data_IF_474367636421
#
_entry.id   IF_474367636421
#
_cell.length_a   1.000
_cell.length_b   1.000
_cell.length_c   1.000
_cell.angle_alpha   90.00
_cell.angle_beta   90.00
_cell.angle_gamma   90.00
#
_symmetry.space_group_name_H-M   'P 1'
#
loop_
_entity.id
_entity.type
_entity.pdbx_description
1 polymer ?
#
# COMPACT_ATOMS: atom_id res chain seq x y z
N UNK A 1 5.13 -64.51 -8.01
CA UNK A 1 5.05 -63.66 -6.48
C UNK A 1 4.15 -64.36 -5.73
N UNK A 2 4.76 -64.88 -4.00
CA UNK A 2 4.53 -65.79 -3.11
C UNK A 2 2.90 -65.02 -2.64
N UNK A 3 2.39 -66.09 -2.50
CA UNK A 3 0.02 -65.81 -2.49
C UNK A 3 0.63 -64.72 -1.58
N UNK A 4 1.50 -64.98 -0.07
CA UNK A 4 1.64 -63.74 0.78
C UNK A 4 1.80 -62.66 0.81
N UNK A 5 3.05 -62.75 -0.43
CA UNK A 5 3.02 -61.05 -1.17
C UNK A 5 2.08 -60.62 -1.91
N UNK A 6 1.16 -61.14 -2.46
CA UNK A 6 -0.08 -60.41 -3.04
C UNK A 6 -0.67 -60.16 -2.33
N UNK A 7 -1.27 -60.83 -0.98
CA UNK A 7 -2.19 -60.76 0.05
C UNK A 7 -1.37 -59.07 0.61
N UNK A 8 -0.28 -58.57 1.00
CA UNK A 8 0.49 -57.46 1.53
C UNK A 8 -0.20 -56.51 0.60
N UNK A 9 0.21 -56.71 -0.94
CA UNK A 9 -0.01 -55.62 -1.70
C UNK A 9 -1.42 -54.91 -1.97
N UNK A 10 -2.11 -55.86 -1.85
CA UNK A 10 -4.24 -56.22 -1.81
C UNK A 10 -4.49 -55.42 -0.58
N UNK A 11 -3.27 -55.66 0.41
CA UNK A 11 -4.54 -55.40 1.91
C UNK A 11 -3.88 -53.61 2.15
N UNK A 12 -2.24 -53.18 1.68
CA UNK A 12 -2.14 -51.99 1.40
C UNK A 12 -2.45 -51.16 0.44
N UNK A 13 -3.35 -51.85 -0.53
CA UNK A 13 -3.95 -51.30 -1.51
C UNK A 13 -5.24 -50.51 -1.21
N UNK A 14 -5.96 -51.42 -0.49
CA UNK A 14 -7.52 -51.40 0.63
C UNK A 14 -7.15 -49.93 1.28
N UNK A 15 -5.77 -49.92 2.14
CA UNK A 15 -5.73 -48.88 3.13
C UNK A 15 -5.71 -47.99 2.61
N UNK A 16 -4.94 -47.50 1.21
CA UNK A 16 -4.65 -46.17 0.48
C UNK A 16 -5.89 -45.71 0.41
N UNK A 17 -6.83 -46.72 -0.13
CA UNK A 17 -7.75 -46.04 -0.98
C UNK A 17 -8.67 -45.65 0.52
N UNK A 18 -8.86 -46.47 1.34
CA UNK A 18 -9.86 -46.14 2.73
C UNK A 18 -8.67 -44.51 3.39
N UNK A 19 -7.94 -44.77 3.20
CA UNK A 19 -7.15 -43.46 3.96
C UNK A 19 -7.43 -41.86 2.99
N UNK A 20 -7.53 -42.16 1.08
CA UNK A 20 -7.60 -41.56 0.72
C UNK A 20 -9.64 -40.80 1.11
N UNK A 21 -10.11 -41.72 0.99
CA UNK A 21 -11.71 -41.43 1.58
C UNK A 21 -12.04 -40.67 2.38
N UNK A 22 -11.14 -40.86 3.32
CA UNK A 22 -11.58 -39.92 4.63
C UNK A 22 -10.89 -39.02 4.86
N UNK A 23 -9.73 -38.52 4.04
CA UNK A 23 -9.02 -37.28 3.72
C UNK A 23 -9.20 -36.23 2.42
N UNK A 24 -10.39 -37.03 1.48
CA UNK A 24 -10.55 -36.25 0.29
C UNK A 24 -11.52 -35.41 0.56
N UNK A 25 -10.65 -33.88 0.22
CA UNK A 25 -12.00 -32.40 0.46
C UNK A 25 -12.98 -32.50 0.06
N UNK A 26 -14.22 -32.10 0.45
CA UNK A 26 -15.52 -31.87 0.15
C UNK A 26 -15.58 -31.09 -1.11
N UNK A 27 -16.02 -31.02 -1.90
CA UNK A 27 -16.17 -30.09 -3.71
C UNK A 27 -16.84 -28.81 -3.29
N UNK A 28 -16.05 -27.61 -3.46
CA UNK A 28 -16.96 -26.32 -2.96
C UNK A 28 -18.56 -26.21 -3.94
N UNK A 29 -19.17 -26.37 -2.30
CA UNK A 29 -20.52 -25.91 -2.70
C UNK A 29 -20.34 -24.88 -3.86
N UNK A 30 -21.15 -24.67 -5.18
CA UNK A 30 -21.02 -23.28 -6.29
C UNK A 30 -22.48 -22.26 -5.06
N UNK A 31 -22.35 -21.58 -4.83
CA UNK A 31 -23.32 -20.62 -4.32
C UNK A 31 -24.18 -20.55 -5.71
N UNK A 32 -25.54 -20.08 -5.75
CA UNK A 32 -26.03 -19.93 -7.10
C UNK A 32 -26.28 -18.69 -7.61
N UNK A 33 -26.05 -18.51 -8.75
CA UNK A 33 -25.88 -17.39 -9.75
C UNK A 33 -26.66 -16.72 -9.62
N UNK A 34 -26.47 -15.54 -9.00
CA UNK A 34 -27.29 -14.57 -8.86
C UNK A 34 -27.34 -13.79 -10.55
N UNK A 35 -28.33 -13.50 -11.24
CA UNK A 35 -28.12 -12.79 -12.31
C UNK A 35 -28.06 -11.62 -12.78
N UNK A 36 -26.65 -11.24 -13.19
CA UNK A 36 -25.93 -10.07 -13.25
C UNK A 36 -26.54 -10.01 -14.88
N UNK A 37 -26.89 -9.21 -15.32
CA UNK A 37 -27.96 -8.34 -16.34
C UNK A 37 -26.29 -7.41 -16.65
N UNK A 38 -25.24 -8.37 -17.80
CA UNK A 38 -24.69 -7.79 -19.29
C UNK A 38 -24.71 -8.83 -20.01
N UNK A 39 -25.59 -8.45 -21.06
CA UNK A 39 -26.01 -9.06 -22.38
C UNK A 39 -24.78 -7.92 -23.28
N UNK A 40 -23.60 -9.50 -23.31
CA UNK A 40 -22.58 -9.48 -24.43
C UNK A 40 -22.76 -10.12 -25.49
N UNK A 41 -23.31 -9.39 -26.70
CA UNK A 41 -23.87 -10.25 -28.03
C UNK A 41 -22.30 -10.93 -28.21
N UNK A 42 -22.35 -12.21 -28.68
CA UNK A 42 -20.82 -12.92 -29.41
C UNK A 42 -21.63 -13.15 -30.67
N UNK A 43 -20.37 -12.50 -31.58
CA UNK A 43 -20.91 -12.35 -32.92
C UNK A 43 -19.25 -13.46 -33.05
N UNK A 44 -19.38 -14.74 -32.99
CA UNK A 44 -18.47 -15.84 -34.06
C UNK A 44 -17.88 -15.35 -34.93
N UNK A 45 -16.69 -14.77 -35.49
CA UNK A 45 -16.37 -15.48 -36.81
C UNK A 45 -14.75 -15.72 -36.69
N UNK A 46 -14.69 -17.20 -37.12
CA UNK A 46 -13.81 -17.45 -37.03
C UNK A 46 -12.44 -17.04 -37.63
N UNK A 47 -11.32 -17.16 -37.23
CA UNK A 47 -9.75 -17.44 -37.74
C UNK A 47 -8.42 -17.49 -37.30
N UNK A 48 -8.19 -19.07 -38.04
CA UNK A 48 -6.93 -19.79 -37.96
C UNK A 48 -6.00 -18.83 -37.35
N UNK A 49 -5.25 -19.56 -36.37
CA UNK A 49 -3.86 -19.29 -35.45
C UNK A 49 -2.95 -19.97 -36.66
N UNK A 50 -1.68 -19.43 -37.25
CA UNK A 50 -0.56 -19.25 -37.86
C UNK A 50 0.38 -19.12 -36.96
N UNK A 51 1.31 -19.71 -36.02
CA UNK A 51 2.38 -19.42 -35.58
C UNK A 51 3.62 -18.49 -36.28
N UNK A 52 4.26 -17.65 -35.86
CA UNK A 52 4.87 -16.92 -36.47
C UNK A 52 6.02 -15.99 -35.02
N UNK A 53 7.14 -16.46 -34.81
CA UNK A 53 8.53 -16.23 -34.05
C UNK A 53 8.37 -14.90 -33.54
N UNK A 54 9.13 -14.84 -32.51
CA UNK A 54 9.86 -13.31 -32.23
C UNK A 54 10.41 -12.26 -32.78
N UNK A 55 9.74 -11.14 -32.67
CA UNK A 55 10.73 -10.42 -33.00
C UNK A 55 10.58 -9.80 -31.28
N UNK A 56 11.77 -9.11 -30.98
CA UNK A 56 12.36 -8.21 -29.96
C UNK A 56 11.28 -6.97 -30.04
N UNK A 57 10.73 -6.74 -29.05
CA UNK A 57 10.19 -5.10 -28.84
C UNK A 57 10.58 -4.60 -27.37
N UNK A 58 11.35 -4.12 -27.32
CA UNK A 58 12.67 -3.32 -26.44
C UNK A 58 10.74 -2.17 -25.80
N UNK A 59 10.16 -2.59 -24.85
CA UNK A 59 9.04 -1.65 -24.27
C UNK A 59 9.51 -0.70 -23.78
N UNK A 60 9.82 0.42 -24.07
CA UNK A 60 10.09 2.02 -23.94
C UNK A 60 8.85 2.09 -23.17
N UNK A 61 9.34 2.73 -21.75
CA UNK A 61 8.69 2.29 -20.56
C UNK A 61 7.95 4.07 -21.01
N UNK A 62 6.92 3.72 -21.18
CA UNK A 62 5.88 4.97 -21.44
C UNK A 62 5.43 5.68 -20.21
N UNK A 63 6.54 6.71 -19.97
CA UNK A 63 6.54 7.78 -19.18
C UNK A 63 5.09 8.45 -18.66
N UNK A 64 4.48 8.16 -17.99
CA UNK A 64 2.70 8.20 -17.31
C UNK A 64 3.26 10.21 -17.61
N UNK A 65 2.52 10.45 -18.94
CA UNK A 65 1.96 11.99 -18.77
C UNK A 65 0.95 11.96 -17.66
N UNK A 66 1.46 12.19 -16.97
CA UNK A 66 0.75 13.04 -15.69
C UNK A 66 0.21 14.38 -15.88
N UNK A 67 -1.88 13.78 -16.31
CA UNK A 67 -2.82 14.93 -16.65
C UNK A 67 -2.78 16.19 -15.90
N UNK A 68 -1.90 17.12 -16.33
CA UNK A 68 -2.05 18.39 -15.83
C UNK A 68 -3.18 18.44 -15.00
N UNK A 69 -2.94 18.56 -13.51
CA UNK A 69 -3.74 18.67 -12.76
C UNK A 69 -4.82 20.42 -13.38
N UNK A 70 -5.55 20.54 -12.56
CA UNK A 70 -6.46 21.41 -13.02
C UNK A 70 -5.86 22.55 -12.45
N UNK A 71 -5.77 23.96 -13.23
CA UNK A 71 -4.85 25.20 -12.65
C UNK A 71 -4.99 25.23 -11.35
N UNK A 72 -6.25 25.04 -10.13
CA UNK A 72 -6.33 25.48 -8.67
C UNK A 72 -5.69 24.34 -7.93
N UNK A 73 -5.40 23.49 -8.13
CA UNK A 73 -4.27 22.17 -7.71
C UNK A 73 -3.02 21.85 -8.29
N UNK A 74 -2.40 23.39 -9.43
CA UNK A 74 -1.13 23.49 -9.55
C UNK A 74 -0.28 23.24 -8.44
N UNK A 75 1.04 23.00 -8.29
CA UNK A 75 2.14 22.73 -7.55
C UNK A 75 2.57 24.02 -8.09
N UNK A 76 2.73 24.64 -6.56
CA UNK A 76 3.99 26.03 -6.33
C UNK A 76 5.11 25.36 -6.39
N UNK A 77 6.03 24.69 -6.60
CA UNK A 77 7.11 23.70 -6.87
C UNK A 77 8.06 24.47 -5.58
N UNK A 78 7.47 24.09 -3.98
CA UNK A 78 8.55 24.72 -3.29
C UNK A 78 9.27 23.15 -2.94
N UNK A 79 10.16 24.21 -2.04
CA UNK A 79 11.27 23.24 -1.75
C UNK A 79 11.02 22.21 -0.27
N UNK A 80 10.62 20.69 -0.32
CA UNK A 80 10.39 19.92 0.47
C UNK A 80 10.91 19.87 1.89
N UNK A 81 9.89 19.95 2.63
CA UNK A 81 10.45 20.14 4.06
C UNK A 81 10.07 18.72 4.58
N UNK A 82 10.68 18.28 5.65
CA UNK A 82 10.63 17.02 6.36
C UNK A 82 9.98 16.90 7.84
N UNK A 83 9.74 16.64 8.43
CA UNK A 83 8.92 16.80 9.27
C UNK A 83 9.20 15.35 10.04
N UNK A 84 10.30 15.19 11.31
CA UNK A 84 10.72 14.05 11.99
C UNK A 84 10.18 13.59 13.51
N UNK A 85 9.30 13.25 13.75
CA UNK A 85 8.32 12.78 15.25
C UNK A 85 9.29 11.49 15.62
N UNK A 86 9.47 11.61 16.87
CA UNK A 86 10.20 10.47 17.56
C UNK A 86 9.64 10.64 18.84
N UNK A 87 9.00 9.41 19.13
CA UNK A 87 8.70 8.66 19.90
C UNK A 87 9.32 7.51 21.06
N UNK A 88 8.65 6.95 21.68
CA UNK A 88 9.25 5.68 22.49
C UNK A 88 9.34 4.67 21.62
N UNK A 89 8.29 4.60 21.06
CA UNK A 89 8.47 2.94 20.20
C UNK A 89 8.81 3.19 18.21
N UNK A 90 8.65 4.14 17.71
CA UNK A 90 9.25 4.50 16.80
C UNK A 90 10.08 5.93 16.39
N UNK A 91 10.53 6.31 15.19
CA UNK A 91 10.99 7.22 14.75
C UNK A 91 10.32 7.46 12.92
N UNK A 92 9.45 8.49 12.78
CA UNK A 92 8.74 8.42 11.88
C UNK A 92 9.14 9.61 11.27
N UNK A 93 9.40 10.19 9.92
CA UNK A 93 9.37 11.21 8.87
C UNK A 93 8.30 11.06 8.53
N UNK A 94 7.72 12.79 7.86
CA UNK A 94 6.60 13.36 7.19
C UNK A 94 7.50 13.94 6.00
N UNK A 95 6.54 14.45 4.94
CA UNK A 95 7.16 15.29 3.94
C UNK A 95 5.66 16.46 3.63
N UNK A 96 6.59 17.45 3.30
CA UNK A 96 5.36 18.47 3.14
C UNK A 96 5.12 18.35 1.26
N UNK A 97 5.50 17.45 0.61
CA UNK A 97 5.72 16.72 -0.89
C UNK A 97 4.31 15.60 -0.61
N UNK A 98 3.04 16.22 -0.92
CA UNK A 98 1.95 15.44 -0.30
C UNK A 98 1.35 15.31 0.69
N UNK A 99 2.01 15.41 1.71
CA UNK A 99 1.44 15.44 2.97
C UNK A 99 1.59 14.56 3.56
N UNK A 100 2.81 13.31 3.05
CA UNK A 100 2.40 12.12 3.18
C UNK A 100 3.75 11.36 3.99
N UNK A 101 3.92 10.35 4.39
CA UNK A 101 5.05 9.38 4.95
C UNK A 101 5.85 9.32 4.23
N UNK A 102 7.17 9.62 4.26
CA UNK A 102 8.58 9.37 3.97
C UNK A 102 9.24 8.42 4.63
N UNK A 103 9.35 8.20 6.05
CA UNK A 103 9.90 6.67 6.82
C UNK A 103 9.20 6.52 7.66
N UNK A 104 9.12 5.13 8.62
CA UNK A 104 8.81 4.71 9.45
C UNK A 104 9.37 3.99 10.10
N UNK A 105 10.40 3.75 11.27
CA UNK A 105 10.77 2.91 11.86
C UNK A 105 10.18 2.50 13.31
N UNK A 106 10.45 1.48 13.28
CA UNK A 106 10.30 0.58 14.27
C UNK A 106 11.50 0.60 15.38
N UNK A 107 10.91 1.21 16.61
CA UNK A 107 12.90 1.21 17.54
C UNK A 107 12.62 -0.32 18.35
N UNK A 108 12.08 -1.15 18.70
CA UNK A 108 11.74 -2.43 19.49
C UNK A 108 12.44 -3.72 18.20
N UNK A 109 12.38 -3.07 17.32
CA UNK A 109 12.63 -4.16 15.95
C UNK A 109 13.96 -4.13 14.77
N UNK A 110 15.03 -5.16 15.45
CA UNK A 110 16.07 -4.77 15.00
C UNK A 110 15.53 -5.57 13.34
N UNK A 111 16.68 -5.40 12.12
CA UNK A 111 16.79 -5.85 10.70
C UNK A 111 16.93 -7.13 11.00
N UNK A 112 16.40 -7.91 9.74
CA UNK A 112 17.11 -9.62 9.92
C UNK A 112 18.53 -9.72 9.70
N UNK A 113 19.13 -8.75 9.36
CA UNK A 113 20.53 -9.10 9.09
C UNK A 113 21.22 -8.19 10.32
N UNK A 114 20.86 -7.47 11.14
CA UNK A 114 21.46 -6.72 11.83
C UNK A 114 22.80 -7.11 12.32
N UNK A 115 22.86 -8.67 12.96
CA UNK A 115 24.23 -9.76 13.46
C UNK A 115 25.71 -9.39 11.98
N UNK A 116 24.95 -8.96 10.23
CA UNK A 116 25.86 -8.88 9.42
C UNK A 116 26.67 -7.22 9.68
N UNK A 117 26.02 -6.47 10.60
CA UNK A 117 26.55 -5.23 10.13
C UNK A 117 27.31 -4.76 11.50
N UNK A 118 28.60 -4.20 10.64
CA UNK A 118 29.66 -4.25 11.63
C UNK A 118 30.09 -3.30 12.60
N UNK A 119 28.89 -1.95 12.29
CA UNK A 119 28.93 -0.78 13.17
C UNK A 119 27.16 -0.61 13.42
N UNK A 120 27.26 -1.51 14.84
CA UNK A 120 25.98 -1.15 15.26
C UNK A 120 25.41 -0.33 15.51
N UNK A 121 25.83 0.86 15.59
CA UNK A 121 25.65 1.98 16.60
C UNK A 121 24.69 2.88 15.63
N UNK A 122 24.48 2.40 13.93
CA UNK A 122 23.60 3.30 13.25
C UNK A 122 22.44 2.88 13.47
N UNK A 123 21.84 3.49 14.40
CA UNK A 123 20.46 3.19 14.17
C UNK A 123 19.33 3.03 13.30
N UNK A 124 19.66 3.89 11.79
CA UNK A 124 18.99 3.51 11.06
C UNK A 124 19.42 2.25 10.12
N UNK A 125 20.30 1.68 9.99
CA UNK A 125 20.59 0.56 9.63
C UNK A 125 20.59 -0.87 9.97
N UNK A 126 20.39 -0.44 11.81
CA UNK A 126 20.08 -1.84 12.48
C UNK A 126 18.46 -1.81 12.75
N UNK A 127 17.65 -1.44 12.55
CA UNK A 127 16.25 -0.96 12.83
C UNK A 127 15.24 -1.25 11.44
N UNK A 128 14.11 -1.88 12.16
CA UNK A 128 13.05 -2.34 10.83
C UNK A 128 12.69 -0.67 10.49
N UNK A 129 12.27 -0.37 9.15
CA UNK A 129 11.89 0.42 8.71
C UNK A 129 11.01 0.09 7.55
N UNK A 130 9.59 0.38 7.46
CA UNK A 130 8.46 -0.24 7.03
C UNK A 130 8.18 0.69 5.97
N UNK A 131 8.75 1.90 5.24
CA UNK A 131 8.20 2.52 4.08
C UNK A 131 9.77 2.33 2.95
N UNK A 132 8.74 1.99 1.78
CA UNK A 132 10.34 1.86 0.75
C UNK A 132 10.21 2.97 -0.26
N UNK A 133 11.29 4.05 0.66
CA UNK A 133 11.68 5.51 0.17
C UNK A 133 12.42 4.99 -1.25
N UNK A 134 12.81 4.00 -1.48
CA UNK A 134 13.38 3.56 -3.00
C UNK A 134 12.29 3.63 -4.03
N UNK A 135 11.43 3.76 -3.48
CA UNK A 135 10.34 3.47 -4.79
C UNK A 135 9.33 4.52 -4.84
N UNK A 136 9.63 5.90 -3.92
CA UNK A 136 8.41 6.43 -3.54
C UNK A 136 7.39 6.33 -2.76
N UNK A 137 7.59 5.77 -1.53
CA UNK A 137 6.76 4.70 -0.93
C UNK A 137 6.20 6.08 0.13
N UNK A 138 5.29 5.40 0.73
CA UNK A 138 4.08 6.44 2.05
C UNK A 138 3.02 7.17 1.77
N UNK A 139 3.19 6.87 0.31
CA UNK A 139 1.84 7.72 0.24
C UNK A 139 0.37 7.73 1.11
N UNK A 140 0.31 8.67 1.58
CA UNK A 140 -1.36 8.70 1.87
C UNK A 140 -2.66 9.85 1.28
N UNK A 141 -2.47 9.15 -0.22
CA UNK A 141 -3.26 10.40 -0.95
C UNK A 141 -4.88 10.16 -1.22
N UNK A 142 -4.71 11.69 -1.94
CA UNK A 142 -6.27 11.47 -2.21
C UNK A 142 -6.44 11.73 -3.62
N UNK A 143 -7.42 10.54 -4.56
CA UNK A 143 -7.50 10.98 -5.44
C UNK A 143 -9.27 10.85 -5.65
N UNK A 144 -9.60 12.06 -6.50
CA UNK A 144 -10.80 13.02 -7.03
C UNK A 144 -11.00 13.05 -8.50
N UNK A 145 -12.14 13.27 -8.74
CA UNK A 145 -12.48 13.78 -9.73
C UNK A 145 -13.55 14.91 -9.48
N UNK A 146 -12.96 16.29 -10.42
CA UNK A 146 -13.42 17.42 -9.79
C UNK A 146 -14.84 17.46 -10.72
N UNK A 147 -15.74 18.37 -10.28
CA UNK A 147 -16.89 18.63 -11.08
C UNK A 147 -16.59 18.92 -12.92
N UNK A 148 -15.26 19.31 -13.04
CA UNK A 148 -15.34 19.69 -14.38
C UNK A 148 -14.81 18.88 -15.00
N UNK A 149 -14.46 17.43 -14.70
CA UNK A 149 -13.88 15.97 -14.95
C UNK A 149 -12.45 16.13 -14.95
N UNK A 150 -12.27 16.43 -14.06
CA UNK A 150 -10.17 16.59 -14.16
C UNK A 150 -9.72 15.62 -12.60
N UNK A 151 -8.74 14.84 -13.26
CA UNK A 151 -8.52 14.10 -12.25
C UNK A 151 -7.80 14.51 -11.02
N UNK A 152 -7.61 14.83 -9.92
CA UNK A 152 -6.46 14.79 -8.88
C UNK A 152 -6.25 13.78 -7.95
N UNK A 153 -4.35 13.82 -7.60
CA UNK A 153 -3.83 13.16 -7.28
C UNK A 153 -2.62 14.22 -5.92
N UNK A 154 -3.44 13.84 -4.79
CA UNK A 154 -2.87 15.05 -4.13
C UNK A 154 -1.08 14.74 -4.03
N UNK A 155 -0.76 13.62 -4.53
CA UNK A 155 0.98 12.82 -4.02
C UNK A 155 1.68 14.05 -4.56
N UNK A 156 1.69 14.61 -5.27
CA UNK A 156 3.20 15.76 -5.72
C UNK A 156 2.48 16.93 -4.70
N UNK A 157 1.26 17.31 -4.82
CA UNK A 157 1.05 18.53 -3.90
C UNK A 157 2.05 18.87 -3.15
N UNK A 158 2.04 20.12 -2.98
CA UNK A 158 2.55 21.20 -2.15
C UNK A 158 1.67 21.56 -0.60
N UNK A 159 2.10 20.83 0.18
CA UNK A 159 0.89 21.26 1.55
C UNK A 159 1.96 21.68 2.38
N UNK A 160 1.42 22.45 3.71
CA UNK A 160 1.98 23.68 4.42
C UNK A 160 1.88 22.91 5.79
N UNK A 161 2.66 22.67 6.50
CA UNK A 161 2.25 22.10 7.97
C UNK A 161 1.89 23.06 8.67
N UNK A 162 1.44 23.02 10.08
CA UNK A 162 1.13 24.23 11.23
C UNK A 162 2.40 23.77 12.12
N UNK A 163 3.33 23.11 11.88
CA UNK A 163 4.83 22.34 12.56
C UNK A 163 5.73 23.85 12.09
N UNK A 164 6.64 24.22 13.05
CA UNK A 164 7.26 25.30 12.70
C UNK A 164 8.92 24.76 13.11
N UNK A 165 8.87 23.89 13.88
CA UNK A 165 10.50 22.76 14.41
C UNK A 165 10.26 21.77 13.07
N UNK A 166 11.16 20.61 12.76
CA UNK A 166 12.15 20.42 11.62
C UNK A 166 11.95 18.95 12.78
N UNK A 167 11.95 18.77 14.20
CA UNK A 167 11.79 17.57 14.94
C UNK A 167 10.89 17.45 16.16
N UNK A 168 10.47 16.61 16.69
CA UNK A 168 9.63 16.54 17.64
C UNK A 168 9.45 15.07 18.23
N UNK A 169 10.02 15.22 19.99
CA UNK A 169 9.84 14.18 20.66
C UNK A 169 8.50 14.18 21.06
N UNK A 170 7.84 12.77 21.44
CA UNK A 170 6.51 12.70 21.96
C UNK A 170 7.04 11.83 23.21
N UNK A 171 6.68 11.88 24.42
CA UNK A 171 6.92 11.39 25.61
C UNK A 171 5.47 10.04 25.79
N UNK A 172 6.25 9.16 26.36
CA UNK A 172 4.57 7.98 26.63
C UNK A 172 3.73 8.73 26.84
N UNK A 173 3.54 9.33 27.86
CA UNK A 173 2.31 9.62 28.01
C UNK A 173 1.66 10.91 27.40
N UNK A 174 2.13 11.46 25.84
CA UNK A 174 1.77 12.73 25.48
C UNK A 174 1.41 11.97 23.68
N UNK A 175 0.68 13.04 23.37
CA UNK A 175 0.52 12.86 22.04
C UNK A 175 0.95 14.14 21.42
N UNK A 176 0.86 14.05 19.93
CA UNK A 176 1.51 15.28 19.35
C UNK A 176 0.52 15.49 17.89
N UNK A 177 -0.15 16.31 17.71
CA UNK A 177 -0.91 16.30 15.98
C UNK A 177 -0.21 17.30 15.42
N UNK A 178 -0.09 16.88 13.95
CA UNK A 178 0.35 17.97 12.75
C UNK A 178 -0.73 17.53 11.93
N UNK A 179 -0.74 19.17 11.53
CA UNK A 179 -2.00 19.06 10.17
C UNK A 179 -1.18 19.83 8.96
N UNK A 180 -1.04 18.59 8.03
CA UNK A 180 -0.68 19.24 7.00
C UNK A 180 -1.79 19.68 5.62
N UNK A 181 -1.55 21.34 5.58
CA UNK A 181 -2.41 22.10 5.20
C UNK A 181 -2.44 22.86 3.19
N UNK A 182 -2.89 21.99 2.14
CA UNK A 182 -2.97 22.81 1.30
C UNK A 182 -4.31 23.95 0.69
N UNK A 183 -3.75 25.02 0.70
CA UNK A 183 -4.68 25.68 0.30
C UNK A 183 -5.23 25.80 -1.36
N UNK A 184 -6.55 26.04 -1.81
CA UNK A 184 -6.85 25.93 -3.00
C UNK A 184 -7.20 27.70 -3.30
N UNK A 185 -7.58 27.95 -4.47
CA UNK A 185 -8.06 29.14 -4.57
C UNK A 185 -9.22 29.52 -3.47
N UNK A 186 -9.37 30.87 -2.83
CA UNK A 186 -10.76 31.35 -2.09
C UNK A 186 -9.91 30.43 -0.17
N UNK A 187 -11.28 30.02 0.27
CA UNK A 187 -11.14 29.52 1.49
C UNK A 187 -11.19 27.68 1.57
N UNK A 188 -11.25 27.61 0.12
CA UNK A 188 -11.21 26.15 -0.35
C UNK A 188 -9.65 25.46 0.35
N UNK A 189 -9.72 23.79 0.77
CA UNK A 189 -8.42 23.42 1.36
C UNK A 189 -8.66 22.15 1.56
N UNK A 190 -7.38 21.59 1.93
CA UNK A 190 -7.48 19.97 1.97
C UNK A 190 -6.75 19.89 3.18
N UNK A 191 -7.50 18.73 4.23
CA UNK A 191 -6.28 19.05 5.56
C UNK A 191 -5.81 17.41 5.83
N UNK A 192 -4.58 17.14 5.92
CA UNK A 192 -4.27 15.86 6.32
C UNK A 192 -3.89 16.12 7.94
N UNK A 193 -4.68 15.48 9.05
CA UNK A 193 -4.62 16.20 10.37
C UNK A 193 -4.25 14.38 11.00
N UNK A 194 -2.95 14.42 11.67
CA UNK A 194 -2.45 13.12 12.00
C UNK A 194 -1.92 13.51 13.39
N UNK A 195 -2.36 11.99 14.47
CA UNK A 195 -2.26 12.16 15.82
C UNK A 195 -1.26 11.40 16.01
N UNK A 196 0.08 11.33 16.91
CA UNK A 196 0.69 10.77 16.94
C UNK A 196 0.59 10.24 18.72
N UNK A 197 1.31 9.17 19.05
CA UNK A 197 1.26 8.68 20.79
C UNK A 197 2.49 8.42 21.08
N UNK A 198 3.37 9.06 22.14
CA UNK A 198 4.67 8.29 22.46
C UNK A 198 4.64 6.86 22.93
N UNK A 199 3.76 6.45 22.73
CA UNK A 199 3.79 4.91 23.88
C UNK A 199 2.91 3.65 22.42
N UNK A 200 2.69 4.22 21.42
CA UNK A 200 2.23 3.05 20.39
C UNK A 200 2.56 3.65 18.75
N UNK A 201 2.15 2.32 18.32
CA UNK A 201 3.06 2.49 16.87
C UNK A 201 1.36 2.88 16.03
N UNK A 202 0.24 3.01 16.79
CA UNK A 202 -1.43 3.43 16.02
C UNK A 202 -0.71 5.18 15.74
N UNK A 203 -1.55 5.44 15.00
CA UNK A 203 -1.91 6.80 14.86
C UNK A 203 -3.45 7.11 14.60
N UNK A 204 -3.94 8.44 14.80
CA UNK A 204 -5.16 8.39 14.35
C UNK A 204 -4.66 9.56 13.33
N UNK A 205 -5.07 9.49 11.74
CA UNK A 205 -5.04 10.27 10.46
C UNK A 205 -6.88 10.61 10.27
N UNK A 206 -7.22 11.99 10.10
CA UNK A 206 -8.29 12.70 9.54
C UNK A 206 -7.89 13.22 8.42
N UNK A 207 -9.44 12.97 7.14
CA UNK A 207 -9.40 14.14 6.33
C UNK A 207 -9.68 14.84 6.32
N UNK A 208 -9.91 16.49 6.58
CA UNK A 208 -10.67 17.50 6.33
C UNK A 208 -10.65 17.81 4.81
N UNK A 209 -11.76 18.03 4.52
CA UNK A 209 -12.17 18.64 3.02
C UNK A 209 -12.89 20.33 3.09
N UNK A 210 -12.47 21.02 3.15
CA UNK A 210 -13.11 22.67 3.34
C UNK A 210 -13.49 23.36 2.30
N UNK A 211 -14.67 23.60 1.91
CA UNK A 211 -15.49 23.73 1.00
C UNK A 211 -15.33 23.14 -0.70
N UNK A 212 -15.22 22.05 -0.27
CA UNK A 212 -15.00 21.25 -1.45
C UNK A 212 -15.90 20.46 -2.51
N UNK A 213 -17.06 20.20 -1.50
CA UNK A 213 -18.58 20.70 -2.26
C UNK A 213 -18.85 20.91 -3.46
N UNK A 214 -18.65 21.96 -4.17
CA UNK A 214 -18.25 22.39 -5.28
C UNK A 214 -17.50 22.23 -6.20
N UNK A 215 -15.99 21.53 -6.19
CA UNK A 215 -15.27 20.83 -6.37
C UNK A 215 -15.27 19.47 -6.75
N UNK A 216 -15.46 18.60 -6.07
CA UNK A 216 -15.40 17.28 -5.87
C UNK A 216 -16.61 16.80 -6.54
N UNK A 217 -16.25 16.28 -7.58
CA UNK A 217 -17.39 15.41 -8.03
C UNK A 217 -18.35 14.37 -7.39
N UNK A 218 -19.41 14.15 -7.51
CA UNK A 218 -20.09 13.47 -6.63
C UNK A 218 -20.05 13.21 -4.86
N UNK A 219 -18.91 13.69 -4.35
CA UNK A 219 -18.59 13.69 -3.16
C UNK A 219 -17.91 12.30 -2.87
N UNK A 220 -17.62 11.91 -4.21
CA UNK A 220 -16.14 10.56 -4.28
C UNK A 220 -14.94 10.88 -4.21
N UNK A 221 -13.55 10.23 -3.46
CA UNK A 221 -12.55 10.09 -3.19
C UNK A 221 -12.02 9.14 -3.05
N UNK A 222 -11.19 8.75 -3.19
CA UNK A 222 -10.13 7.70 -2.85
C UNK A 222 -9.28 7.97 -1.97
N UNK A 223 -8.74 7.24 -0.48
CA UNK A 223 -7.60 7.05 -0.27
C UNK A 223 -6.66 6.01 -0.80
N UNK A 224 -5.42 6.22 -1.30
CA UNK A 224 -5.00 5.87 -2.07
C UNK A 224 -3.29 5.75 -1.02
N UNK A 225 -3.09 4.62 -0.99
CA UNK A 225 -1.87 3.90 -0.49
C UNK A 225 -1.20 3.19 -1.82
N UNK A 226 -0.75 3.72 -2.77
CA UNK A 226 -0.50 2.73 -4.27
C UNK A 226 0.74 2.31 -3.83
N UNK A 227 1.96 3.00 -3.10
CA UNK A 227 3.85 1.94 -3.32
C UNK A 227 3.71 1.35 -1.78
N UNK A 228 4.91 0.62 -1.52
CA UNK A 228 4.74 -0.54 -0.88
C UNK A 228 5.44 -0.49 0.73
N UNK A 229 5.43 -1.15 1.29
CA UNK A 229 6.51 -1.66 2.40
C UNK A 229 6.88 -2.42 1.96
N UNK A 230 8.39 -1.79 2.75
CA UNK A 230 9.28 -3.30 2.67
C UNK A 230 9.41 -4.55 3.08
N UNK A 231 9.92 -5.68 2.90
CA UNK A 231 10.04 -6.67 3.50
C UNK A 231 10.95 -6.31 4.36
N UNK A 232 10.41 -7.41 5.45
CA UNK A 232 11.62 -6.28 6.73
C UNK A 232 11.48 -7.84 7.52
N UNK A 233 11.30 -9.20 6.68
CA UNK A 233 12.04 -10.73 7.46
C UNK A 233 12.69 -10.89 6.27
N UNK A 234 13.37 -12.14 6.82
CA UNK A 234 14.24 -12.64 5.28
C UNK A 234 14.18 -14.00 4.25
N UNK A 235 12.63 -14.13 4.81
CA UNK A 235 11.64 -14.89 3.73
C UNK A 235 11.12 -14.06 3.42
N UNK A 236 11.15 -13.12 2.35
CA UNK A 236 10.15 -12.11 2.04
C UNK A 236 9.06 -13.04 1.07
N UNK A 237 9.34 -14.65 0.55
CA UNK A 237 8.07 -15.12 0.08
C UNK A 237 7.33 -15.26 1.04
N UNK A 238 7.88 -15.80 2.47
CA UNK A 238 6.72 -15.95 3.56
C UNK A 238 5.97 -15.17 3.82
N UNK A 239 6.81 -13.84 4.28
CA UNK A 239 5.90 -12.10 4.62
C UNK A 239 4.97 -11.98 3.63
N UNK A 240 5.16 -12.17 2.57
CA UNK A 240 4.51 -11.83 1.53
C UNK A 240 3.07 -12.52 1.47
N UNK A 241 3.07 -14.38 2.08
CA UNK A 241 1.85 -14.94 1.79
C UNK A 241 0.84 -14.70 3.59
N UNK A 242 1.70 -14.28 4.07
CA UNK A 242 1.12 -13.75 5.61
C UNK A 242 0.54 -12.78 6.04
N UNK A 243 0.90 -11.46 4.94
CA UNK A 243 1.00 -10.46 5.81
C UNK A 243 -0.96 -10.06 4.83
N UNK A 244 -1.27 -9.36 5.79
CA UNK A 244 -3.12 -9.07 5.91
C UNK A 244 -3.02 -7.93 6.07
N UNK A 245 -3.80 -6.93 5.55
CA UNK A 245 -4.24 -5.71 5.78
C UNK A 245 -5.96 -5.92 6.50
N UNK A 246 -5.98 -5.54 7.75
CA UNK A 246 -7.18 -5.78 8.38
C UNK A 246 -8.24 -4.38 8.53
N UNK A 247 -9.18 -4.31 8.00
CA UNK A 247 -10.50 -3.01 7.98
C UNK A 247 -11.53 -3.26 9.03
#
# INVERSE_FOLDING_TARGET
MDRQSTIAFILIGVILVFWLYMNSPEPPVNPPKTDDSTKVVTNNDTVKIETKTAAESKSDIAKDEEAEAPASFNNINAPEKVITIETDLALIELTSKGGRFRKFYLKEYETWYHNKIEDTSDFYNTHVQLINASIDGGDFNLVFVTKDGQLVNTKSLDFTSDKNNFRYRVKADDSLSIIYKFNIEGDKSIEKQLVFYGNSYDLKANIVLNNLDEVISSYRYDVEWSHGLNFVEENSVDEANYSNAAA
#
